data_IF_808817948869
#
_entry.id   IF_808817948869
#
_cell.length_a   1.000
_cell.length_b   1.000
_cell.length_c   1.000
_cell.angle_alpha   90.00
_cell.angle_beta   90.00
_cell.angle_gamma   90.00
#
_symmetry.space_group_name_H-M   'P 1'
#
loop_
_entity.id
_entity.type
_entity.pdbx_description
1 polymer ?
#
# COMPACT_ATOMS: atom_id res chain seq x y z
N UNK A 1 -7.44 12.25 13.11
CA UNK A 1 -6.21 12.58 12.10
C UNK A 1 -6.56 13.16 11.21
N UNK A 2 -5.68 13.98 10.37
CA UNK A 2 -6.19 14.98 9.02
C UNK A 2 -5.02 14.69 8.42
N UNK A 3 -5.38 14.00 7.21
CA UNK A 3 -4.65 14.18 5.87
C UNK A 3 -4.16 15.52 5.37
N UNK A 4 -2.68 15.92 5.15
CA UNK A 4 -1.80 16.75 4.70
C UNK A 4 -1.79 16.62 3.09
N UNK A 5 -2.72 16.76 2.84
CA UNK A 5 -1.77 16.37 0.80
C UNK A 5 -0.93 17.14 0.55
N UNK A 6 0.34 16.55 0.05
CA UNK A 6 1.10 16.87 -0.60
C UNK A 6 1.47 17.09 -2.35
N UNK A 7 1.57 17.95 -2.83
CA UNK A 7 1.69 18.34 -4.62
C UNK A 7 2.45 17.11 -4.62
N UNK A 8 2.61 16.44 -5.91
CA UNK A 8 3.75 15.74 -6.47
C UNK A 8 5.11 15.67 -6.41
N UNK A 9 5.32 17.15 -6.93
CA UNK A 9 6.44 17.81 -6.74
C UNK A 9 7.30 17.94 -5.63
N UNK A 10 7.17 18.15 -4.48
CA UNK A 10 7.08 18.28 -2.94
C UNK A 10 6.85 17.04 -2.07
N UNK A 11 6.14 16.08 -2.87
CA UNK A 11 6.42 14.98 -1.99
C UNK A 11 7.43 13.46 -2.76
N UNK A 12 8.21 14.19 -3.77
CA UNK A 12 9.26 13.72 -4.47
C UNK A 12 10.60 14.09 -3.65
N UNK A 13 11.50 12.67 -3.85
CA UNK A 13 12.83 13.13 -3.56
C UNK A 13 13.29 14.00 -4.96
N UNK A 14 14.30 14.95 -4.46
CA UNK A 14 14.97 15.94 -4.81
C UNK A 14 15.68 15.30 -5.75
N UNK A 15 15.97 14.38 -6.02
CA UNK A 15 16.71 13.40 -7.19
C UNK A 15 16.02 12.63 -8.09
N UNK A 16 14.85 12.63 -7.76
CA UNK A 16 13.99 12.23 -9.05
C UNK A 16 13.15 12.97 -10.15
N UNK A 17 13.38 14.37 -9.23
CA UNK A 17 12.57 15.68 -10.25
C UNK A 17 13.44 15.60 -10.96
N UNK A 18 14.83 15.52 -11.06
CA UNK A 18 15.82 15.77 -12.26
C UNK A 18 15.86 14.40 -13.36
N UNK A 19 15.22 13.01 -12.66
CA UNK A 19 15.26 12.11 -13.59
C UNK A 19 14.14 12.40 -14.87
N UNK A 20 14.54 12.23 -16.09
CA UNK A 20 13.08 12.32 -16.91
C UNK A 20 13.36 11.04 -17.77
N UNK A 21 11.78 10.80 -17.64
CA UNK A 21 11.34 9.72 -18.49
C UNK A 21 11.88 9.64 -19.74
N UNK A 22 12.22 8.67 -20.53
CA UNK A 22 12.44 8.16 -21.59
C UNK A 22 11.17 8.68 -22.52
N UNK A 23 10.95 8.14 -24.05
CA UNK A 23 9.97 7.60 -24.33
C UNK A 23 9.65 6.43 -24.31
N UNK A 24 9.94 5.23 -24.27
CA UNK A 24 9.80 3.88 -24.61
C UNK A 24 9.37 3.79 -22.76
N UNK A 25 9.78 4.60 -21.80
CA UNK A 25 9.20 4.73 -20.38
C UNK A 25 7.57 5.43 -20.50
N UNK A 26 7.63 6.13 -21.18
CA UNK A 26 6.23 7.09 -20.90
C UNK A 26 5.12 6.18 -22.24
N UNK A 27 5.69 5.52 -22.96
CA UNK A 27 5.02 4.66 -24.02
C UNK A 27 4.12 3.59 -23.36
N UNK A 28 5.18 3.02 -22.85
CA UNK A 28 4.86 1.35 -21.68
C UNK A 28 3.94 1.93 -20.82
N UNK A 29 4.05 3.34 -19.91
CA UNK A 29 3.20 3.64 -18.61
C UNK A 29 1.91 4.20 -19.64
N UNK A 30 1.38 4.40 -20.60
CA UNK A 30 0.52 4.73 -21.28
C UNK A 30 -0.44 3.71 -21.56
N UNK A 31 0.48 2.50 -22.44
CA UNK A 31 -0.30 1.16 -23.28
C UNK A 31 -0.83 0.90 -21.96
N UNK A 32 -0.33 0.39 -20.63
CA UNK A 32 0.10 -0.76 -19.72
C UNK A 32 -1.44 0.41 -18.92
N UNK A 33 -1.33 1.86 -18.37
CA UNK A 33 -2.49 2.64 -17.77
C UNK A 33 -4.03 2.17 -18.40
N UNK A 34 -3.81 2.40 -20.09
CA UNK A 34 -5.32 2.12 -20.95
C UNK A 34 -5.37 0.70 -20.42
N UNK A 35 -4.34 -0.22 -20.63
CA UNK A 35 -4.90 -1.46 -20.49
C UNK A 35 -5.47 -1.74 -18.92
N UNK A 36 -4.88 -1.40 -17.32
CA UNK A 36 -5.72 -1.28 -16.70
C UNK A 36 -7.11 -0.63 -16.23
N UNK A 37 -7.13 0.64 -17.36
CA UNK A 37 -8.40 1.16 -16.87
C UNK A 37 -9.51 0.56 -17.89
N UNK A 38 -9.31 0.05 -19.13
CA UNK A 38 -10.08 -0.42 -19.79
C UNK A 38 -10.31 -2.06 -19.64
N UNK A 39 -9.64 -2.67 -18.75
CA UNK A 39 -10.36 -3.81 -17.84
C UNK A 39 -10.72 -3.71 -16.69
N UNK A 40 -10.90 -2.45 -16.19
CA UNK A 40 -11.56 -2.05 -14.90
C UNK A 40 -13.11 -2.25 -15.17
N UNK A 41 -13.72 -3.36 -14.48
CA UNK A 41 -15.10 -3.52 -14.24
C UNK A 41 -15.65 -3.66 -12.86
N UNK A 42 -16.76 -3.02 -13.00
CA UNK A 42 -17.41 -3.07 -11.38
C UNK A 42 -18.40 -4.15 -11.11
N UNK A 43 -18.53 -4.90 -12.21
CA UNK A 43 -19.12 -6.16 -11.68
C UNK A 43 -18.15 -7.09 -10.93
N UNK A 44 -16.88 -7.09 -11.12
CA UNK A 44 -15.68 -7.67 -11.18
C UNK A 44 -15.59 -8.02 -9.64
N UNK A 45 -14.71 -8.89 -9.11
CA UNK A 45 -14.58 -9.31 -7.67
C UNK A 45 -13.29 -8.10 -6.98
N UNK A 46 -13.30 -8.09 -5.86
CA UNK A 46 -12.04 -7.06 -5.59
C UNK A 46 -10.60 -7.41 -5.78
N UNK A 47 -9.83 -9.19 -5.59
CA UNK A 47 -9.35 -9.99 -5.67
C UNK A 47 -8.63 -9.67 -7.97
N UNK A 48 -9.54 -9.68 -8.68
CA UNK A 48 -9.63 -9.16 -10.23
C UNK A 48 -8.93 -7.72 -10.17
N UNK A 49 -9.35 -6.74 -9.32
CA UNK A 49 -8.98 -6.09 -9.63
C UNK A 49 -7.66 -5.28 -9.09
N UNK A 50 -7.57 -6.42 -7.60
CA UNK A 50 -5.68 -6.24 -7.20
C UNK A 50 -4.98 -6.90 -8.65
N UNK A 51 -5.71 -8.53 -9.09
CA UNK A 51 -4.61 -8.99 -10.29
C UNK A 51 -3.93 -7.81 -10.92
N UNK A 52 -5.46 -6.50 -11.61
CA UNK A 52 -5.10 -5.64 -12.40
C UNK A 52 -3.53 -4.53 -12.00
N UNK A 53 -4.13 -4.24 -10.80
CA UNK A 53 -3.00 -3.35 -10.36
C UNK A 53 -1.36 -4.33 -10.51
N UNK A 54 -1.39 -5.60 -9.84
CA UNK A 54 -0.26 -6.15 -9.82
C UNK A 54 0.24 -6.40 -11.32
N UNK A 55 -0.20 -6.58 -12.45
CA UNK A 55 -0.42 -6.49 -13.85
C UNK A 55 0.44 -5.42 -13.89
N UNK A 56 -0.03 -4.23 -14.09
CA UNK A 56 0.15 -3.08 -14.13
C UNK A 56 1.33 -2.06 -13.57
N UNK A 57 1.96 -2.76 -12.06
CA UNK A 57 2.94 -2.49 -11.59
C UNK A 57 3.95 -3.28 -12.07
N UNK A 58 3.35 -4.10 -12.08
CA UNK A 58 5.50 -5.10 -13.02
C UNK A 58 5.24 -4.59 -14.18
N UNK A 59 4.46 -4.08 -15.36
CA UNK A 59 4.92 -4.54 -16.62
C UNK A 59 5.33 -2.82 -16.63
N UNK A 60 5.07 -2.13 -15.89
CA UNK A 60 5.26 -0.37 -16.12
C UNK A 60 6.63 -0.40 -15.09
N UNK A 61 7.05 -0.72 -14.17
CA UNK A 61 8.06 -0.30 -13.16
C UNK A 61 8.70 -1.34 -13.30
N UNK A 62 8.43 -2.41 -12.50
CA UNK A 62 8.95 -3.63 -11.15
C UNK A 62 9.50 -4.76 -12.14
N UNK A 63 9.01 -5.29 -12.64
CA UNK A 63 10.22 -6.29 -13.77
C UNK A 63 10.80 -5.93 -14.02
N UNK A 64 12.06 -7.12 -14.47
CA UNK A 64 12.32 -8.03 -13.58
C UNK A 64 12.76 -7.64 -12.15
N UNK A 65 13.21 -6.60 -11.83
CA UNK A 65 13.76 -5.81 -10.31
C UNK A 65 13.47 -6.58 -9.05
N UNK A 66 11.70 -6.20 -9.12
CA UNK A 66 11.22 -6.43 -7.49
C UNK A 66 10.40 -8.11 -8.03
N UNK A 67 9.81 -8.65 -6.85
CA UNK A 67 8.86 -9.35 -7.13
C UNK A 67 7.51 -8.60 -6.55
N UNK A 68 6.25 -8.79 -7.12
CA UNK A 68 5.28 -8.27 -6.42
C UNK A 68 4.55 -9.51 -6.44
N UNK A 69 3.59 -9.92 -5.05
CA UNK A 69 2.99 -10.96 -4.40
C UNK A 69 2.13 -10.26 -3.73
N UNK A 70 0.80 -11.23 -3.08
CA UNK A 70 0.01 -11.17 -1.40
C UNK A 70 1.29 -11.87 -0.83
N UNK A 71 1.25 -11.08 0.81
CA UNK A 71 2.34 -12.06 1.62
C UNK A 71 1.07 -11.96 2.71
N UNK A 72 0.77 -13.21 3.23
CA UNK A 72 0.31 -13.84 4.33
C UNK A 72 -1.36 -13.08 4.39
N UNK A 73 -1.73 -12.03 4.95
CA UNK A 73 -3.21 -11.46 4.97
C UNK A 73 -2.82 -9.93 4.43
N UNK A 74 -1.97 -9.50 4.24
CA UNK A 74 -1.67 -7.96 3.49
C UNK A 74 -1.59 -8.58 1.91
N UNK A 75 -2.51 -7.88 1.78
CA UNK A 75 -3.44 -7.68 0.05
C UNK A 75 -2.24 -7.65 -1.11
N UNK A 76 -0.95 -6.81 -1.21
CA UNK A 76 -0.03 -6.85 -2.11
C UNK A 76 1.28 -6.09 -1.05
N UNK A 77 2.15 -6.75 -1.96
CA UNK A 77 3.27 -6.08 -1.08
C UNK A 77 4.81 -6.61 -2.98
N UNK A 78 5.26 -5.31 -2.35
CA UNK A 78 6.66 -4.88 -3.47
C UNK A 78 8.00 -5.65 -3.01
N UNK A 79 8.43 -6.61 -3.15
CA UNK A 79 9.61 -6.53 -2.50
C UNK A 79 10.68 -5.81 -2.86
N UNK A 80 11.96 -5.78 -2.15
CA UNK A 80 13.36 -5.01 -2.44
C UNK A 80 14.04 -5.91 -3.37
N UNK A 81 13.69 -7.37 -3.77
CA UNK A 81 14.54 -7.85 -4.49
C UNK A 81 13.48 -8.70 -5.64
N UNK A 82 14.02 -9.79 -5.98
CA UNK A 82 13.55 -10.56 -7.26
C UNK A 82 12.70 -11.38 -6.92
N UNK A 83 12.62 -11.98 -5.12
CA UNK A 83 11.65 -12.99 -5.22
C UNK A 83 10.98 -12.72 -3.87
N UNK A 84 10.07 -13.78 -3.50
CA UNK A 84 9.15 -13.95 -2.29
C UNK A 84 10.33 -13.76 -0.67
N UNK A 85 11.76 -14.29 -1.05
CA UNK A 85 12.36 -14.73 0.31
C UNK A 85 13.04 -12.74 0.49
N UNK A 86 13.06 -12.09 -0.51
CA UNK A 86 13.32 -10.40 0.10
C UNK A 86 12.85 -9.85 0.73
N UNK A 87 13.25 -8.78 1.36
CA UNK A 87 12.58 -7.86 2.40
C UNK A 87 11.57 -6.98 1.67
N UNK A 88 9.88 -6.80 2.42
CA UNK A 88 9.20 -5.84 1.86
C UNK A 88 9.62 -4.39 1.58
N UNK A 89 9.38 -3.77 0.52
CA UNK A 89 10.03 -2.79 0.18
C UNK A 89 8.40 -1.80 0.37
N UNK A 90 7.36 -1.98 -0.39
CA UNK A 90 6.30 -1.66 -0.24
C UNK A 90 4.95 -2.73 -0.05
N UNK A 91 4.04 -1.71 1.28
CA UNK A 91 2.34 -2.27 1.00
C UNK A 91 1.23 -1.78 0.83
N UNK A 92 0.67 -2.50 0.41
CA UNK A 92 -0.55 -1.82 -1.10
C UNK A 92 -1.71 -2.50 -0.74
N UNK A 93 -2.53 -1.74 -0.18
CA UNK A 93 -4.23 -2.07 -0.04
C UNK A 93 -4.92 -1.95 -1.24
N UNK A 94 -5.45 -2.55 -1.72
CA UNK A 94 -6.16 -2.57 -2.37
C UNK A 94 -7.78 -2.72 -2.36
N UNK A 95 -8.44 -1.87 -3.20
CA UNK A 95 -10.16 -1.92 -2.59
C UNK A 95 -10.76 -1.88 -4.29
N UNK A 96 -12.16 -2.27 -4.33
CA UNK A 96 -12.81 -2.50 -5.79
C UNK A 96 -12.63 -1.24 -5.76
N UNK A 97 -12.76 -0.60 -7.18
CA UNK A 97 -13.56 0.77 -7.76
C UNK A 97 -14.47 1.79 -6.80
N UNK A 98 -15.51 0.30 -6.91
CA UNK A 98 -16.84 0.73 -6.47
C UNK A 98 -17.21 0.79 -4.53
N UNK A 99 -15.99 0.15 -4.48
CA UNK A 99 -15.97 0.27 -2.66
C UNK A 99 -15.45 1.33 -1.81
N UNK A 100 -16.27 2.35 -2.35
CA UNK A 100 -16.20 3.80 -1.19
C UNK A 100 -16.22 3.84 -0.02
N UNK A 101 -17.07 3.12 0.50
CA UNK A 101 -17.47 2.68 2.18
C UNK A 101 -16.27 2.69 2.78
N UNK A 102 -15.13 1.58 2.03
CA UNK A 102 -13.67 1.53 2.69
C UNK A 102 -12.66 1.46 2.31
N UNK A 103 -12.95 2.90 1.25
CA UNK A 103 -11.64 3.17 0.68
C UNK A 103 -11.74 4.94 1.40
N UNK A 104 -10.35 5.18 1.28
CA UNK A 104 -9.87 6.20 2.16
C UNK A 104 -9.84 7.66 1.61
N UNK A 105 -10.60 8.82 1.31
CA UNK A 105 -10.65 9.85 1.19
C UNK A 105 -9.96 11.25 1.86
N UNK A 106 -9.77 12.47 1.31
CA UNK A 106 -9.05 13.18 1.81
C UNK A 106 -9.87 14.07 3.06
N UNK A 107 -10.95 13.82 2.98
CA UNK A 107 -11.61 13.57 4.56
C UNK A 107 -11.91 12.76 5.34
N UNK A 108 -11.98 11.62 5.11
CA UNK A 108 -12.17 10.59 5.66
C UNK A 108 -11.10 9.49 6.00
N UNK A 109 -9.86 9.37 6.95
CA UNK A 109 -8.48 8.57 6.94
C UNK A 109 -9.17 7.50 7.81
N UNK A 110 -9.88 7.26 8.99
CA UNK A 110 -10.36 6.08 10.16
C UNK A 110 -10.98 5.19 8.85
N UNK A 111 -10.86 4.36 8.24
CA UNK A 111 -11.30 4.02 7.57
C UNK A 111 -10.75 2.82 7.38
N UNK A 112 -11.82 1.47 7.18
CA UNK A 112 -11.41 -0.23 6.73
C UNK A 112 -9.92 0.14 6.10
N UNK A 113 -9.65 0.56 4.83
CA UNK A 113 -8.02 0.39 4.09
C UNK A 113 -7.07 1.03 5.08
N UNK A 114 -7.11 1.97 5.53
CA UNK A 114 -6.47 2.64 6.42
C UNK A 114 -6.11 1.93 7.83
N UNK A 115 -7.12 1.00 8.37
CA UNK A 115 -6.94 0.58 9.57
C UNK A 115 -5.81 -0.73 8.69
N UNK A 116 -6.35 -1.45 7.99
CA UNK A 116 -5.58 -2.71 7.26
C UNK A 116 -4.36 -2.06 7.13
N UNK A 117 -3.94 -0.98 6.50
CA UNK A 117 -2.55 -0.61 6.13
C UNK A 117 -1.93 -0.31 7.72
N UNK A 118 -2.24 -0.27 8.56
CA UNK A 118 -1.69 0.37 10.09
C UNK A 118 -1.64 -1.11 10.49
N UNK A 119 -2.32 -2.04 10.21
CA UNK A 119 -2.15 -3.48 10.38
C UNK A 119 -1.24 -4.25 9.96
N UNK A 120 -0.93 -4.21 8.73
CA UNK A 120 0.18 -5.00 7.78
C UNK A 120 1.33 -3.60 7.76
N UNK A 121 1.75 -2.90 8.42
CA UNK A 121 2.41 -2.50 8.72
C UNK A 121 3.06 -2.66 10.05
N UNK A 122 2.82 -2.47 11.02
CA UNK A 122 2.88 -3.17 12.14
C UNK A 122 3.38 -4.82 12.50
N UNK A 123 2.66 -5.40 11.43
CA UNK A 123 3.17 -7.02 11.43
C UNK A 123 4.89 -7.15 10.98
N UNK A 124 4.92 -6.64 9.52
CA UNK A 124 6.19 -5.76 9.06
C UNK A 124 7.33 -5.80 9.88
N UNK A 125 6.71 -4.41 10.34
CA UNK A 125 7.90 -3.50 11.53
C UNK A 125 8.32 -4.30 12.61
N UNK A 126 7.24 -4.86 13.36
CA UNK A 126 7.20 -5.29 14.43
C UNK A 126 7.61 -6.90 14.74
N UNK A 127 6.66 -7.53 13.99
CA UNK A 127 6.59 -9.01 13.95
C UNK A 127 7.78 -9.76 13.00
N UNK A 128 7.74 -9.12 12.22
CA UNK A 128 9.00 -9.81 10.96
C UNK A 128 10.75 -8.43 11.32
N UNK A 129 10.08 -7.91 12.10
CA UNK A 129 11.70 -6.39 12.26
C UNK A 129 12.07 -6.00 10.87
N UNK A 130 10.93 -6.29 9.76
CA UNK A 130 11.21 -5.23 8.61
C UNK A 130 11.41 -3.44 8.36
N UNK A 131 12.66 -3.27 8.64
CA UNK A 131 13.15 -1.98 8.37
C UNK A 131 13.43 -1.30 7.18
N UNK A 132 13.17 -1.98 6.41
CA UNK A 132 13.06 -1.67 4.87
C UNK A 132 11.89 -1.49 3.95
N UNK A 133 10.55 -1.38 4.88
CA UNK A 133 9.69 -0.91 3.96
C UNK A 133 9.50 1.13 4.24
N UNK A 134 9.10 1.48 2.98
CA UNK A 134 9.58 2.25 2.58
C UNK A 134 7.96 3.76 2.83
N UNK A 135 6.82 2.75 1.94
CA UNK A 135 6.06 3.11 1.54
C UNK A 135 4.70 2.85 1.68
N UNK A 136 3.47 3.14 1.99
CA UNK A 136 2.46 2.37 2.47
C UNK A 136 1.32 3.11 1.40
N UNK A 137 0.20 1.92 0.62
CA UNK A 137 0.15 3.04 -0.85
C UNK A 137 -1.60 2.23 -0.15
N UNK A 138 -2.75 2.72 -0.56
CA UNK A 138 -4.05 2.61 -0.59
C UNK A 138 -4.59 3.05 -1.47
N UNK A 139 -5.02 2.29 -2.57
CA UNK A 139 -5.53 2.38 -3.92
C UNK A 139 -7.19 1.59 -4.27
N UNK A 140 -7.79 2.37 -5.13
CA UNK A 140 -8.54 1.62 -5.60
C UNK A 140 -8.83 1.69 -7.35
N UNK A 141 -7.90 1.70 -8.13
CA UNK A 141 -7.05 2.06 -9.60
C UNK A 141 -7.30 3.63 -9.48
N UNK A 142 -8.45 4.46 -9.05
CA UNK A 142 -9.10 5.84 -9.73
C UNK A 142 -8.06 6.75 -8.88
N UNK A 143 -7.72 5.91 -7.54
CA UNK A 143 -7.57 7.09 -6.37
C UNK A 143 -6.18 6.06 -5.60
N UNK A 144 -5.18 6.68 -5.43
CA UNK A 144 -3.97 6.58 -5.00
C UNK A 144 -3.51 7.08 -4.16
N UNK A 145 -3.48 6.74 -2.62
CA UNK A 145 -3.12 7.77 -1.39
C UNK A 145 -1.49 6.82 -1.10
N UNK A 146 -0.49 7.24 -1.47
CA UNK A 146 0.87 7.23 -0.74
C UNK A 146 1.06 7.95 0.50
N UNK A 147 1.67 7.18 1.59
CA UNK A 147 2.02 7.16 2.54
C UNK A 147 3.93 6.81 2.66
N UNK A 148 4.75 8.42 3.54
CA UNK A 148 5.55 8.14 4.19
C UNK A 148 5.76 6.93 4.71
N UNK A 149 6.84 6.17 5.01
CA UNK A 149 6.71 5.09 6.54
C UNK A 149 7.26 5.68 7.32
N UNK A 150 8.01 6.74 7.71
CA UNK A 150 8.65 7.59 8.47
C UNK A 150 7.65 8.17 9.46
N UNK A 151 6.26 8.46 8.75
CA UNK A 151 5.19 8.88 9.50
C UNK A 151 4.85 8.20 10.03
N UNK A 152 4.50 6.49 9.64
CA UNK A 152 3.82 5.79 10.31
C UNK A 152 4.62 4.69 11.46
N UNK A 153 5.65 4.63 11.33
CA UNK A 153 7.09 4.43 12.55
C UNK A 153 6.44 5.78 13.45
N UNK A 154 6.58 6.95 13.10
CA UNK A 154 6.72 7.99 14.33
C UNK A 154 4.56 7.82 14.94
N UNK A 155 3.84 7.49 14.26
CA UNK A 155 2.48 7.67 14.95
C UNK A 155 2.09 6.00 15.38
N UNK A 156 2.84 5.46 14.93
CA UNK A 156 2.19 3.62 15.09
C UNK A 156 3.31 3.10 15.97
N UNK A 157 4.48 2.57 15.22
CA UNK A 157 5.26 1.79 15.74
C UNK A 157 5.96 2.51 16.77
N UNK A 158 6.28 3.61 17.36
CA UNK A 158 6.74 4.62 18.44
C UNK A 158 5.84 4.26 19.35
N UNK A 159 4.65 4.41 19.39
CA UNK A 159 3.60 4.43 19.87
C UNK A 159 3.45 2.77 20.88
N UNK A 160 3.95 2.93 22.18
CA UNK A 160 4.27 2.12 22.66
C UNK A 160 2.96 1.29 23.44
N UNK A 161 1.32 1.96 23.83
CA UNK A 161 0.37 1.74 23.62
C UNK A 161 -0.15 1.16 22.76
N UNK A 162 -0.27 1.08 22.20
CA UNK A 162 -0.66 0.80 20.58
C UNK A 162 0.24 -0.53 20.23
N UNK A 163 1.12 -0.51 20.01
CA UNK A 163 2.03 -1.60 19.99
C UNK A 163 1.97 -3.08 20.66
N UNK A 164 1.34 -2.17 22.31
CA UNK A 164 0.53 -3.69 22.80
C UNK A 164 -0.26 -3.94 22.93
N UNK A 165 -1.12 -3.21 22.25
CA UNK A 165 -2.65 -4.21 21.54
C UNK A 165 -2.46 -4.16 20.33
N UNK A 166 -1.44 -4.55 19.69
CA UNK A 166 -1.23 -5.05 18.51
C UNK A 166 -0.53 -6.29 18.81
N UNK A 167 -0.06 -6.40 20.12
CA UNK A 167 1.04 -7.56 20.25
C UNK A 167 -0.51 -8.60 21.16
N UNK A 168 -1.03 -7.81 21.58
CA UNK A 168 -1.93 -8.44 22.72
C UNK A 168 -2.93 -9.34 21.53
N UNK A 169 -3.31 -8.41 20.16
CA UNK A 169 -4.60 -8.73 18.97
C UNK A 169 -3.59 -9.85 18.15
N UNK A 170 -2.13 -9.90 18.05
CA UNK A 170 -1.32 -10.71 17.46
C UNK A 170 -2.01 -12.01 18.03
N UNK A 171 -1.53 -11.84 19.48
CA UNK A 171 -1.47 -13.29 20.36
C UNK A 171 -2.77 -13.63 20.69
N UNK A 172 -3.84 -13.20 20.27
CA UNK A 172 -5.65 -13.96 20.69
C UNK A 172 -5.60 -13.48 21.94
N UNK A 173 -5.33 -12.49 22.62
CA UNK A 173 -5.57 -12.08 23.99
C UNK A 173 -6.37 -11.09 24.15
N UNK A 174 -7.00 -10.45 22.40
CA UNK A 174 -8.43 -9.44 23.08
C UNK A 174 -9.49 -10.28 22.62
N UNK A 175 -10.63 -10.15 23.18
CA UNK A 175 -11.63 -10.76 22.70
C UNK A 175 -12.78 -10.42 21.01
N UNK A 176 -11.99 -9.08 20.99
CA UNK A 176 -12.91 -8.53 19.78
C UNK A 176 -11.23 -8.76 18.95
N UNK A 177 -11.46 -9.18 17.08
CA UNK A 177 -11.01 -9.42 16.72
C UNK A 177 -11.05 -8.37 15.18
N UNK A 178 -11.86 -7.64 15.35
CA UNK A 178 -11.66 -6.43 14.43
C UNK A 178 -10.52 -5.24 14.12
N UNK A 179 -10.71 -4.87 13.46
CA UNK A 179 -8.67 -4.13 13.48
C UNK A 179 -9.19 -2.73 13.54
N UNK A 180 -10.32 -2.10 14.00
CA UNK A 180 -11.17 -1.12 14.21
C UNK A 180 -10.41 -0.40 15.80
N UNK A 181 -9.56 -1.41 16.34
CA UNK A 181 -9.61 -0.80 18.02
C UNK A 181 -8.24 -0.28 17.61
N UNK A 182 -7.67 0.15 16.79
CA UNK A 182 -6.55 0.49 16.20
C UNK A 182 -6.73 2.17 16.27
N UNK A 183 -7.85 2.18 16.78
CA UNK A 183 -8.20 4.00 16.38
C UNK A 183 -9.01 4.53 17.71
#
# INVERSE_FOLDING_TARGET
>A
MILKELKPRKALNKAFLKVKPNRTEIENFKTNLITLLDRTNDTESEEFHKNLVIDFLKKTYYDPNHFINTKGRNDLVIHNGQNANSTVGVIIEAKKPTNKAEMISTTKLNIKAFQELVLYYLRERITHKNLEVKHLVATNINEWFIFDVTLFDRLFAQNKNLVKQFNDFEDKRLADIKTDFFY
#
